data_IF_071255173813
#
_entry.id   IF_071255173813
#
_cell.length_a   1.000
_cell.length_b   1.000
_cell.length_c   1.000
_cell.angle_alpha   90.00
_cell.angle_beta   90.00
_cell.angle_gamma   90.00
#
_symmetry.space_group_name_H-M   'P 1'
#
loop_
_entity.id
_entity.type
_entity.pdbx_description
1 polymer ?
#
# COMPACT_ATOMS: atom_id res chain seq x y z
N UNK A 1 8.26 19.90 6.83
CA UNK A 1 7.24 20.19 8.20
C UNK A 1 5.62 20.17 8.53
N UNK A 2 5.01 19.81 7.25
CA UNK A 2 3.37 20.54 7.74
C UNK A 2 2.88 18.88 7.64
N UNK A 3 3.43 17.67 7.97
CA UNK A 3 3.22 16.70 8.52
C UNK A 3 3.16 16.68 10.16
N UNK A 4 1.90 16.29 10.37
CA UNK A 4 1.45 16.61 12.00
C UNK A 4 1.32 15.05 12.47
N UNK A 5 1.54 13.91 12.19
CA UNK A 5 1.64 12.68 12.57
C UNK A 5 1.86 11.45 11.84
N UNK A 6 2.93 10.96 12.02
CA UNK A 6 3.24 9.54 11.45
C UNK A 6 2.31 8.50 12.39
N UNK A 7 1.69 7.40 11.50
CA UNK A 7 1.21 6.44 11.90
C UNK A 7 1.70 4.98 12.14
N UNK A 8 1.64 3.80 12.67
CA UNK A 8 2.15 3.30 12.36
C UNK A 8 1.25 2.29 11.39
N UNK A 9 -0.04 2.26 11.22
CA UNK A 9 -0.87 1.70 10.11
C UNK A 9 -0.92 2.83 9.10
N UNK A 10 -0.23 1.85 7.67
CA UNK A 10 -0.16 2.44 6.72
C UNK A 10 -2.14 3.07 6.19
N UNK A 11 -3.05 2.32 6.64
CA UNK A 11 -4.56 2.60 6.58
C UNK A 11 -4.98 3.83 7.19
N UNK A 12 -4.52 4.23 8.51
CA UNK A 12 -4.64 4.97 9.45
C UNK A 12 -5.32 6.41 8.74
N UNK A 13 -3.98 6.89 8.15
CA UNK A 13 -4.15 8.60 7.88
C UNK A 13 -5.21 8.54 6.64
N UNK A 14 -5.70 7.40 6.40
CA UNK A 14 -7.34 7.90 5.21
C UNK A 14 -8.18 7.79 6.37
N UNK A 15 -8.36 6.81 7.16
CA UNK A 15 -9.27 6.72 7.70
C UNK A 15 -9.50 7.95 8.40
N UNK A 16 -8.19 8.68 9.48
CA UNK A 16 -8.40 9.94 9.66
C UNK A 16 -8.80 10.96 9.14
N UNK A 17 -8.57 11.04 7.65
CA UNK A 17 -9.23 11.88 6.13
C UNK A 17 -10.31 11.95 6.47
N UNK A 18 -10.77 10.64 6.16
CA UNK A 18 -12.54 10.51 5.90
C UNK A 18 -12.94 10.38 7.24
N UNK A 19 -12.94 10.42 8.73
CA UNK A 19 -13.58 11.42 9.80
C UNK A 19 -13.40 12.59 9.88
N UNK A 20 -12.93 12.65 8.94
CA UNK A 20 -13.30 14.74 8.97
C UNK A 20 -11.56 15.46 10.35
N UNK A 21 -11.11 14.31 10.85
CA UNK A 21 -9.95 14.47 11.80
C UNK A 21 -8.64 15.20 11.13
N UNK A 22 -8.41 14.61 10.29
CA UNK A 22 -7.64 15.73 9.13
C UNK A 22 -7.95 15.63 8.02
N UNK A 23 -7.25 17.25 7.26
CA UNK A 23 -7.68 17.93 6.01
C UNK A 23 -7.26 16.53 4.85
N UNK A 24 -6.02 16.29 5.01
CA UNK A 24 -5.19 15.33 4.04
C UNK A 24 -4.29 13.88 4.97
N UNK A 25 -4.38 13.04 4.05
CA UNK A 25 -4.21 11.11 4.56
C UNK A 25 -3.25 11.06 3.69
N UNK A 26 -1.95 10.22 3.61
CA UNK A 26 -1.36 9.70 2.95
C UNK A 26 -0.95 8.54 3.24
N UNK A 27 -1.92 7.80 2.30
CA UNK A 27 -1.97 6.40 2.72
C UNK A 27 -2.30 5.24 0.92
N UNK A 28 -3.06 4.57 1.21
CA UNK A 28 -2.96 3.23 0.17
C UNK A 28 -4.21 3.81 -0.42
N UNK A 29 -3.77 3.05 -1.99
CA UNK A 29 -5.48 4.03 -2.82
C UNK A 29 -6.80 2.84 -2.65
N UNK A 30 -6.28 1.96 -2.27
CA UNK A 30 -7.14 1.01 -2.20
C UNK A 30 -8.13 1.24 -0.43
N UNK A 31 -7.75 1.71 0.45
CA UNK A 31 -8.36 2.14 1.44
C UNK A 31 -9.29 3.16 1.25
N UNK A 32 -8.56 4.28 0.28
CA UNK A 32 -9.60 5.21 -0.04
C UNK A 32 -10.63 4.75 -0.66
N UNK A 33 -10.28 4.29 -1.97
CA UNK A 33 -11.57 3.77 -3.02
C UNK A 33 -12.26 2.81 -1.93
N UNK A 34 -12.19 1.92 -1.09
CA UNK A 34 -13.14 1.28 -0.04
C UNK A 34 -13.89 2.10 0.76
N UNK A 35 -13.07 3.29 1.52
CA UNK A 35 -13.46 4.19 2.37
C UNK A 35 -14.93 5.72 1.78
N UNK A 36 -14.15 5.44 0.47
CA UNK A 36 -15.28 6.42 -0.81
C UNK A 36 -16.65 5.50 -1.12
N UNK A 37 -16.08 4.16 -1.31
CA UNK A 37 -17.41 3.13 -1.48
C UNK A 37 -18.78 2.99 -0.66
N UNK A 38 -18.06 3.63 0.58
CA UNK A 38 -18.87 3.33 1.96
C UNK A 38 -19.51 4.86 2.18
N UNK A 39 -19.31 5.50 1.35
CA UNK A 39 -19.93 7.11 1.48
C UNK A 39 -18.88 8.26 2.09
N UNK A 40 -17.41 7.68 2.48
CA UNK A 40 -16.88 9.21 3.27
C UNK A 40 -16.38 10.00 2.24
N UNK A 41 -16.97 11.26 3.08
CA UNK A 41 -16.76 12.49 1.89
C UNK A 41 -15.41 12.95 1.70
N UNK A 42 -14.43 11.67 0.81
CA UNK A 42 -13.00 11.95 0.93
C UNK A 42 -12.57 11.58 -0.82
N UNK A 43 -11.99 13.01 -1.29
CA UNK A 43 -11.08 12.75 -2.75
C UNK A 43 -10.30 11.79 -2.67
N UNK A 44 -10.09 10.91 -3.61
CA UNK A 44 -8.49 10.42 -3.97
C UNK A 44 -7.20 11.69 -4.56
N UNK A 45 -6.78 11.87 -4.55
CA UNK A 45 -5.55 12.60 -5.40
C UNK A 45 -4.03 11.82 -5.66
N UNK A 46 -3.94 11.49 -6.97
CA UNK A 46 -2.73 11.46 -7.44
C UNK A 46 -1.87 11.93 -7.90
N UNK A 47 -0.63 12.55 -7.38
CA UNK A 47 0.46 13.61 -7.87
C UNK A 47 0.59 13.10 -8.99
N UNK A 48 1.00 14.23 -9.86
CA UNK A 48 1.65 14.55 -11.51
C UNK A 48 3.13 14.34 -11.12
N UNK A 49 3.35 14.47 -9.92
CA UNK A 49 4.49 14.61 -9.54
C UNK A 49 5.66 13.06 -9.58
N UNK A 50 4.45 12.36 -9.02
CA UNK A 50 5.06 10.65 -9.19
C UNK A 50 4.03 10.23 -7.90
N UNK A 51 3.93 8.67 -7.83
CA UNK A 51 3.28 7.90 -6.86
C UNK A 51 4.26 7.00 -6.78
N UNK A 52 4.71 6.87 -5.28
CA UNK A 52 4.97 5.43 -4.95
C UNK A 52 3.94 4.44 -4.51
N UNK A 53 4.87 3.47 -4.83
CA UNK A 53 4.63 2.36 -4.59
C UNK A 53 5.60 1.22 -4.08
N UNK A 54 5.10 -0.13 -3.49
CA UNK A 54 5.62 -1.12 -3.30
C UNK A 54 5.29 -2.32 -3.89
N UNK A 55 5.72 -3.75 -3.69
CA UNK A 55 4.96 -4.67 -3.70
C UNK A 55 4.53 -5.39 -2.63
N UNK A 56 3.30 -6.05 -2.19
CA UNK A 56 3.41 -6.97 -1.06
C UNK A 56 3.90 -8.43 -1.90
N UNK A 57 4.30 -9.08 -1.23
CA UNK A 57 5.44 -10.55 -1.73
C UNK A 57 4.96 -11.61 -0.34
N UNK A 58 4.68 -12.67 -0.84
CA UNK A 58 3.92 -13.98 -0.27
C UNK A 58 5.54 -14.71 -0.16
N UNK A 59 6.02 -15.23 0.78
CA UNK A 59 6.92 -16.13 0.95
C UNK A 59 7.14 -17.17 1.82
N UNK A 60 7.61 -17.95 1.26
CA UNK A 60 7.45 -19.52 2.41
C UNK A 60 8.36 -19.37 3.64
N UNK A 61 8.39 -19.69 4.84
CA UNK A 61 9.43 -19.36 5.72
C UNK A 61 10.70 -20.70 5.80
N UNK A 62 11.78 -20.35 5.72
CA UNK A 62 12.66 -21.33 5.91
C UNK A 62 12.40 -22.28 6.98
N UNK A 63 13.03 -24.13 6.62
CA UNK A 63 12.66 -24.57 7.85
C UNK A 63 10.64 -25.02 8.28
N UNK A 64 10.44 -24.60 7.84
CA UNK A 64 8.46 -24.65 7.88
C UNK A 64 8.53 -26.32 7.92
N UNK A 65 7.88 -26.69 8.88
CA UNK A 65 7.63 -28.33 9.09
C UNK A 65 6.25 -28.72 8.18
N UNK A 66 5.58 -27.86 7.34
CA UNK A 66 4.42 -27.97 6.62
C UNK A 66 4.33 -27.35 5.52
N UNK A 67 5.55 -27.76 5.19
CA UNK A 67 6.12 -27.29 3.47
C UNK A 67 4.95 -27.47 2.35
N UNK A 68 4.35 -28.66 2.14
CA UNK A 68 3.57 -29.30 1.27
C UNK A 68 2.04 -28.22 1.19
N UNK A 69 1.28 -27.74 2.60
CA UNK A 69 0.71 -26.92 3.14
C UNK A 69 0.97 -25.31 2.50
N UNK A 70 2.47 -25.03 3.13
CA UNK A 70 2.68 -23.54 2.62
C UNK A 70 2.57 -23.51 0.69
N UNK A 71 2.96 -24.48 0.16
CA UNK A 71 3.37 -24.37 -1.54
C UNK A 71 2.19 -24.26 -1.45
N UNK A 72 0.85 -25.08 -1.30
CA UNK A 72 -0.18 -25.00 -1.73
C UNK A 72 -1.28 -23.58 -1.97
N UNK A 73 -0.41 -22.89 -0.33
CA UNK A 73 -0.92 -21.59 -0.15
C UNK A 73 -0.73 -20.49 -0.96
N UNK A 74 0.65 -20.79 -1.59
CA UNK A 74 1.68 -19.94 -2.29
C UNK A 74 0.95 -19.81 -3.84
N UNK A 75 0.34 -21.18 -3.89
CA UNK A 75 0.24 -21.36 -5.15
C UNK A 75 -0.93 -20.93 -5.76
N UNK A 76 -2.29 -20.86 -4.59
CA UNK A 76 -3.27 -20.73 -4.70
C UNK A 76 -2.95 -18.86 -4.35
N UNK A 77 -2.42 -18.36 -3.41
CA UNK A 77 -2.19 -17.07 -2.99
C UNK A 77 -2.03 -15.85 -5.00
N UNK A 78 -1.14 -16.58 -5.60
CA UNK A 78 -0.91 -15.99 -6.98
C UNK A 78 -1.84 -16.72 -8.21
N UNK A 79 -3.09 -17.29 -7.92
CA UNK A 79 -3.72 -17.68 -8.85
C UNK A 79 -4.46 -16.95 -8.97
N UNK A 80 -5.38 -16.95 -10.58
CA UNK A 80 -6.43 -15.94 -10.91
C UNK A 80 -7.39 -16.09 -9.79
N UNK A 81 -7.91 -17.11 -9.35
CA UNK A 81 -8.86 -16.68 -8.33
C UNK A 81 -8.65 -15.97 -7.02
N UNK A 82 -7.17 -15.70 -6.42
CA UNK A 82 -6.89 -15.12 -5.85
C UNK A 82 -6.42 -13.42 -5.97
N UNK A 83 -6.49 -13.35 -7.50
CA UNK A 83 -6.31 -11.95 -7.97
C UNK A 83 -7.90 -11.29 -8.13
N UNK A 84 -8.70 -12.43 -8.25
CA UNK A 84 -10.09 -11.55 -8.51
C UNK A 84 -10.75 -11.48 -6.89
N UNK A 85 -10.42 -12.00 -5.96
CA UNK A 85 -10.32 -11.49 -4.48
C UNK A 85 -9.85 -10.13 -3.75
N UNK A 86 -8.75 -10.29 -4.60
CA UNK A 86 -7.93 -9.00 -3.73
C UNK A 86 -8.57 -7.72 -4.89
N UNK A 87 -8.87 -7.78 -5.84
CA UNK A 87 -9.76 -6.90 -7.01
C UNK A 87 -10.91 -6.45 -5.56
N UNK A 88 -11.61 -7.44 -5.35
CA UNK A 88 -12.97 -6.92 -4.25
C UNK A 88 -12.73 -6.44 -3.49
N UNK A 89 -11.54 -6.10 -3.00
CA UNK A 89 -11.29 -5.60 -1.89
C UNK A 89 -9.95 -4.25 -2.32
N UNK A 90 -10.57 -3.75 -3.69
CA UNK A 90 -9.94 -2.44 -4.77
C UNK A 90 -8.21 -2.69 -4.28
N UNK A 91 -8.02 -3.43 -4.20
CA UNK A 91 -6.17 -3.78 -4.88
C UNK A 91 -5.81 -3.87 -6.28
N UNK A 92 -5.10 -3.35 -6.46
CA UNK A 92 -4.32 -3.18 -8.12
C UNK A 92 -3.32 -4.72 -7.70
N UNK A 93 -3.50 -5.15 -8.69
CA UNK A 93 -3.36 -6.73 -8.49
C UNK A 93 -2.08 -6.73 -9.37
N UNK A 94 -1.26 -8.06 -9.54
CA UNK A 94 0.19 -8.68 -10.15
C UNK A 94 0.05 -9.02 -11.32
N UNK A 95 -1.44 -9.39 -11.65
CA UNK A 95 -2.20 -9.87 -13.00
C UNK A 95 -2.59 -9.34 -13.78
N UNK A 96 -2.20 -8.35 -14.51
CA UNK A 96 -2.95 -6.94 -15.50
C UNK A 96 -4.21 -8.04 -16.22
N UNK A 97 -5.67 -7.34 -16.08
CA UNK A 97 -6.30 -7.80 -16.79
C UNK A 97 -7.43 -8.67 -16.48
N UNK A 98 -7.06 -9.13 -14.73
CA UNK A 98 -8.04 -10.43 -14.29
C UNK A 98 -8.65 -9.42 -13.57
N UNK A 99 -8.33 -8.50 -12.50
CA UNK A 99 -9.25 -7.92 -11.82
C UNK A 99 -10.50 -6.44 -12.75
N UNK A 100 -11.05 -6.28 -12.17
CA UNK A 100 -11.89 -5.19 -13.17
C UNK A 100 -10.91 -3.91 -12.72
N UNK A 101 -10.97 -2.78 -13.36
CA UNK A 101 -10.21 -1.67 -13.52
C UNK A 101 -11.15 -0.76 -12.54
N UNK A 102 -10.42 -0.05 -11.32
CA UNK A 102 -10.71 0.58 -10.31
C UNK A 102 -11.37 1.91 -10.51
N UNK A 103 -12.54 1.85 -9.79
CA UNK A 103 -13.24 3.42 -9.79
C UNK A 103 -12.28 4.29 -8.77
N UNK A 104 -12.38 5.38 -9.51
CA UNK A 104 -11.43 6.54 -9.06
C UNK A 104 -9.51 6.73 -8.95
N UNK A 105 -9.45 5.48 -9.81
CA UNK A 105 -7.77 5.15 -9.97
C UNK A 105 -8.11 5.83 -11.69
N UNK A 106 -6.86 7.01 -11.90
CA UNK A 106 -6.71 7.28 -13.30
C UNK A 106 -5.59 6.55 -14.60
N UNK A 107 -6.43 6.33 -14.90
CA UNK A 107 -6.10 5.45 -16.42
C UNK A 107 -4.78 5.14 -17.02
N UNK A 108 -3.82 6.25 -16.71
CA UNK A 108 -2.53 6.58 -16.95
C UNK A 108 -1.92 6.40 -15.32
N UNK A 109 -2.56 5.88 -14.21
CA UNK A 109 -1.59 5.17 -13.34
C UNK A 109 0.03 4.57 -12.99
N UNK A 110 -0.23 3.65 -14.11
CA UNK A 110 1.20 3.13 -14.32
C UNK A 110 2.20 4.07 -14.83
N UNK A 111 2.10 4.80 -15.42
CA UNK A 111 2.76 6.04 -16.25
C UNK A 111 3.19 7.04 -14.79
N UNK A 112 2.59 6.89 -13.82
CA UNK A 112 2.59 7.64 -12.98
C UNK A 112 3.61 7.34 -11.56
N UNK A 113 3.98 5.95 -11.95
CA UNK A 113 4.45 5.13 -10.84
C UNK A 113 6.08 5.55 -10.91
N UNK A 114 6.86 6.09 -9.93
CA UNK A 114 7.84 6.11 -9.59
C UNK A 114 8.98 5.12 -10.10
N UNK A 115 9.91 5.57 -11.00
CA UNK A 115 10.69 4.00 -11.13
C UNK A 115 11.72 3.62 -9.47
N UNK A 116 11.08 2.33 -8.87
CA UNK A 116 11.59 2.18 -7.82
C UNK A 116 12.98 1.25 -7.98
N UNK A 117 13.91 1.23 -7.45
CA UNK A 117 14.95 0.74 -7.38
C UNK A 117 15.15 -0.28 -5.87
N UNK A 118 14.89 -1.69 -6.50
CA UNK A 118 14.79 -2.56 -4.77
C UNK A 118 16.43 -2.47 -4.57
N UNK A 119 17.40 -2.98 -5.80
CA UNK A 119 18.63 -3.03 -4.71
C UNK A 119 19.28 -2.07 -4.04
N UNK A 120 18.98 -0.63 -4.28
CA UNK A 120 18.99 0.05 -3.52
C UNK A 120 18.56 0.78 -2.37
N UNK A 121 17.31 0.48 -2.16
CA UNK A 121 16.24 0.06 -1.86
C UNK A 121 16.71 -0.91 0.14
N UNK A 122 16.98 -2.00 -0.91
CA UNK A 122 17.74 -2.94 0.47
C UNK A 122 18.90 -2.61 0.87
N UNK A 123 20.05 -2.06 0.06
CA UNK A 123 21.38 -1.82 0.46
C UNK A 123 21.12 -0.63 1.51
N UNK A 124 20.25 0.75 0.91
CA UNK A 124 20.59 1.63 1.85
C UNK A 124 19.19 1.18 2.95
N UNK A 125 18.95 0.68 3.29
CA UNK A 125 17.48 0.36 3.97
C UNK A 125 17.91 1.02 5.77
N UNK A 126 19.20 0.52 6.74
CA UNK A 126 19.37 0.78 7.66
C UNK A 126 19.92 2.51 7.73
N UNK A 127 20.32 3.09 6.70
CA UNK A 127 20.69 4.08 6.37
C UNK A 127 19.87 5.40 6.28
N UNK A 128 18.63 4.72 5.71
CA UNK A 128 17.67 5.61 5.62
C UNK A 128 16.83 5.56 6.53
N UNK A 129 16.26 4.39 7.81
CA UNK A 129 15.43 4.13 8.81
C UNK A 129 16.36 5.01 9.56
N UNK A 130 17.65 5.25 9.95
CA UNK A 130 17.91 5.52 11.44
C UNK A 130 17.83 7.15 10.57
N UNK A 131 18.56 7.71 9.57
CA UNK A 131 18.03 8.94 9.19
C UNK A 131 16.23 9.81 9.22
N UNK A 132 15.72 8.59 8.85
CA UNK A 132 14.01 9.05 9.19
C UNK A 132 13.68 9.22 10.99
N UNK A 133 13.93 8.25 11.16
CA UNK A 133 14.10 8.17 12.70
C UNK A 133 14.51 8.87 13.60
N UNK A 134 16.02 10.00 13.35
CA UNK A 134 16.63 11.01 13.63
C UNK A 134 15.67 11.96 13.50
N UNK A 135 15.29 12.31 12.26
CA UNK A 135 14.20 13.23 11.89
C UNK A 135 12.99 13.64 12.12
N UNK A 136 12.22 12.70 11.97
CA UNK A 136 10.86 12.70 12.16
C UNK A 136 10.36 11.59 13.24
N UNK A 137 10.56 10.77 13.59
CA UNK A 137 10.27 10.03 14.67
C UNK A 137 9.45 10.96 16.61
N UNK A 138 9.95 11.80 16.10
CA UNK A 138 9.19 12.88 17.25
C UNK A 138 7.67 13.15 16.89
N UNK A 139 7.27 12.67 15.63
CA UNK A 139 5.79 13.08 15.09
C UNK A 139 5.40 11.91 15.16
N UNK A 140 5.69 10.31 15.28
CA UNK A 140 4.99 9.46 14.97
C UNK A 140 4.35 9.10 16.16
N UNK A 141 3.02 8.88 16.07
CA UNK A 141 2.44 8.02 17.08
C UNK A 141 3.00 7.28 18.19
N UNK A 142 2.23 7.08 19.54
CA UNK A 142 2.96 6.61 21.14
C UNK A 142 2.62 5.15 20.29
N UNK A 143 3.12 4.21 20.68
CA UNK A 143 2.61 3.16 21.06
C UNK A 143 1.87 2.46 22.28
#
# INVERSE_FOLDING_TARGET
ENIAQYTHSGSKPCNMAASGEFVVGISFEYRANANKAKGAPIDLIFPKEGLGWDLEAFAIHKGTKKLDAAKKLADWASSKDAMLLYGKNFAITAQPGVAAPLANVPKDYEARLVKLDFNYAAEQRERILAEWTKRYNGKSEKR
#
